data_IF_139420657681
#
_entry.id   IF_139420657681
#
_cell.length_a   1.000
_cell.length_b   1.000
_cell.length_c   1.000
_cell.angle_alpha   90.00
_cell.angle_beta   90.00
_cell.angle_gamma   90.00
#
_symmetry.space_group_name_H-M   'P 1'
#
loop_
_entity.id
_entity.type
_entity.pdbx_description
1 polymer ?
#
# COMPACT_ATOMS: atom_id res chain seq x y z
N UNK A 1 0.71 -8.22 -27.64
CA UNK A 1 1.78 -8.72 -26.30
C UNK A 1 0.97 -10.05 -26.47
N UNK A 2 1.39 -11.34 -26.92
CA UNK A 2 0.70 -12.67 -26.92
C UNK A 2 0.90 -13.41 -25.59
N UNK A 3 -0.45 -13.55 -24.81
CA UNK A 3 -0.47 -14.28 -24.10
C UNK A 3 0.25 -15.59 -24.31
N UNK A 4 1.14 -16.34 -23.52
CA UNK A 4 1.75 -17.58 -23.38
C UNK A 4 0.07 -18.51 -22.81
N UNK A 5 0.37 -19.47 -23.50
CA UNK A 5 -0.80 -20.81 -23.20
C UNK A 5 -0.33 -21.57 -22.47
N UNK A 6 -0.98 -21.58 -21.36
CA UNK A 6 -0.49 -23.01 -20.61
C UNK A 6 -1.12 -24.33 -21.39
N UNK A 7 -0.25 -25.48 -21.07
CA UNK A 7 -0.71 -26.85 -21.92
C UNK A 7 -2.47 -27.21 -21.71
N UNK A 8 -2.89 -26.55 -20.73
CA UNK A 8 -4.94 -26.64 -20.52
C UNK A 8 -5.83 -26.22 -20.94
N UNK A 9 -5.61 -24.98 -21.77
CA UNK A 9 -6.10 -23.69 -22.53
C UNK A 9 -7.03 -22.94 -21.21
N UNK A 10 -6.75 -22.98 -20.40
CA UNK A 10 -6.92 -22.16 -19.47
C UNK A 10 -6.22 -20.94 -19.67
N UNK A 11 -6.93 -19.49 -20.07
CA UNK A 11 -6.10 -18.40 -20.06
C UNK A 11 -5.92 -17.63 -18.68
N UNK A 12 -4.67 -17.88 -17.67
CA UNK A 12 -4.40 -17.62 -16.67
C UNK A 12 -4.38 -16.23 -16.45
N UNK A 13 -4.93 -15.11 -16.47
CA UNK A 13 -5.30 -14.20 -16.42
C UNK A 13 -4.58 -13.88 -14.96
N UNK A 14 -3.74 -12.34 -15.32
CA UNK A 14 -2.84 -11.56 -14.48
C UNK A 14 -4.12 -11.03 -13.66
N UNK A 15 -3.39 -11.26 -12.25
CA UNK A 15 -4.86 -10.17 -11.05
C UNK A 15 -4.32 -8.98 -11.38
N UNK A 16 -5.18 -8.56 -11.28
CA UNK A 16 -5.51 -6.84 -11.23
C UNK A 16 -5.56 -6.49 -9.76
N UNK A 17 -4.81 -4.95 -9.34
CA UNK A 17 -4.95 -4.34 -8.20
C UNK A 17 -5.79 -3.11 -8.63
N UNK A 18 -6.94 -2.49 -8.22
CA UNK A 18 -7.57 -1.59 -8.60
C UNK A 18 -7.30 -0.76 -7.40
N UNK A 19 -6.69 0.98 -7.56
CA UNK A 19 -6.71 1.13 -6.44
C UNK A 19 -7.11 2.38 -6.18
N UNK A 20 -8.06 3.14 -7.78
CA UNK A 20 -8.83 4.32 -7.41
C UNK A 20 -10.03 3.20 -6.74
N UNK A 21 -10.38 2.46 -7.39
CA UNK A 21 -12.13 1.27 -7.61
C UNK A 21 -12.24 0.94 -5.88
N UNK A 22 -12.47 1.71 -4.84
CA UNK A 22 -12.43 1.65 -3.05
C UNK A 22 -14.26 1.77 -3.25
N UNK A 23 -14.42 0.96 -2.21
CA UNK A 23 -15.88 0.74 -1.51
C UNK A 23 -16.05 1.81 -0.89
N UNK A 24 -16.82 2.52 -0.20
CA UNK A 24 -17.14 3.88 0.24
C UNK A 24 -18.31 3.52 1.10
N UNK A 25 -18.03 4.15 2.48
CA UNK A 25 -19.25 3.98 3.63
C UNK A 25 -18.98 2.67 4.35
N UNK A 26 -17.72 1.76 4.57
CA UNK A 26 -17.63 0.69 4.92
C UNK A 26 -17.95 0.91 6.30
N UNK A 27 -17.89 -0.14 7.32
CA UNK A 27 -17.98 0.00 8.37
C UNK A 27 -16.18 -0.21 9.11
N UNK A 28 -15.28 -0.07 8.45
CA UNK A 28 -13.63 0.46 8.65
C UNK A 28 -13.70 1.88 8.69
N UNK A 29 -14.59 2.59 8.15
CA UNK A 29 -14.64 3.71 8.27
C UNK A 29 -14.94 4.57 9.10
N UNK A 30 -16.22 3.80 9.81
CA UNK A 30 -17.35 3.90 11.06
C UNK A 30 -16.95 3.49 12.53
N UNK A 31 -16.46 2.38 12.11
CA UNK A 31 -16.18 1.85 13.63
C UNK A 31 -14.86 1.37 13.82
N UNK A 32 -14.15 1.48 14.95
CA UNK A 32 -13.01 0.80 15.27
C UNK A 32 -12.85 -0.36 15.42
N UNK A 33 -13.57 -1.23 15.94
CA UNK A 33 -13.30 -2.42 15.93
C UNK A 33 -13.44 -3.07 14.54
N UNK A 34 -14.45 -2.95 13.93
CA UNK A 34 -14.05 -3.77 12.36
C UNK A 34 -12.81 -2.93 11.90
N UNK A 35 -12.43 -1.75 11.93
CA UNK A 35 -10.99 -1.26 11.16
C UNK A 35 -9.95 -2.09 12.16
N UNK A 36 -9.76 -2.57 13.20
CA UNK A 36 -9.23 -3.37 14.17
C UNK A 36 -8.69 -4.66 13.81
N UNK A 37 -10.02 -5.55 13.36
CA UNK A 37 -10.36 -6.78 12.87
C UNK A 37 -9.27 -6.82 11.52
N UNK A 38 -9.84 -5.18 10.63
CA UNK A 38 -9.63 -5.72 9.22
C UNK A 38 -7.61 -5.35 9.79
N UNK A 39 -6.97 -4.55 10.26
CA UNK A 39 -5.78 -4.72 10.29
C UNK A 39 -5.33 -5.85 10.66
N UNK A 40 -5.75 -6.58 11.74
CA UNK A 40 -4.96 -7.79 11.85
C UNK A 40 -5.33 -9.11 11.07
N UNK A 41 -7.03 -9.24 9.83
CA UNK A 41 -6.51 -9.56 8.85
C UNK A 41 -5.10 -9.74 7.89
N UNK A 42 -4.99 -8.11 7.43
CA UNK A 42 -4.35 -8.25 6.68
C UNK A 42 -2.78 -8.77 7.41
N UNK A 43 -2.92 -8.59 8.48
CA UNK A 43 -1.47 -9.52 8.94
C UNK A 43 -1.14 -9.81 9.18
N UNK A 44 -2.08 -11.01 9.18
CA UNK A 44 -2.12 -12.46 9.46
C UNK A 44 -1.76 -12.66 7.65
N UNK A 45 -2.42 -12.52 6.87
CA UNK A 45 -2.44 -12.64 5.61
C UNK A 45 -1.32 -12.21 4.97
N UNK A 46 -0.41 -11.16 4.88
CA UNK A 46 1.00 -10.79 4.80
C UNK A 46 1.91 -11.61 5.47
N UNK A 47 1.90 -12.58 6.38
CA UNK A 47 2.47 -13.53 7.61
C UNK A 47 2.72 -14.55 7.05
N UNK A 48 1.56 -15.25 6.05
CA UNK A 48 1.35 -16.07 5.69
C UNK A 48 1.92 -16.24 4.15
N UNK A 49 2.58 -15.00 3.87
CA UNK A 49 2.96 -14.89 2.15
C UNK A 49 4.37 -15.26 2.35
N UNK A 50 4.48 -16.05 1.20
CA UNK A 50 5.67 -16.88 0.52
C UNK A 50 6.65 -16.15 -0.26
N UNK A 51 7.83 -15.94 -0.35
CA UNK A 51 8.83 -15.09 -1.88
C UNK A 51 8.48 -15.50 -3.23
N UNK A 52 7.48 -16.88 -3.55
CA UNK A 52 6.93 -16.97 -4.34
C UNK A 52 5.82 -16.13 -4.72
N UNK A 53 5.45 -16.52 -3.88
CA UNK A 53 3.91 -15.27 -3.88
C UNK A 53 3.86 -13.81 -4.05
N UNK A 54 5.24 -13.34 -3.34
CA UNK A 54 5.53 -11.66 -3.32
C UNK A 54 5.86 -11.93 -4.54
N UNK A 55 6.86 -12.73 -5.60
CA UNK A 55 7.32 -12.74 -6.30
C UNK A 55 6.43 -12.71 -7.54
N UNK A 56 4.99 -13.23 -7.98
CA UNK A 56 3.94 -13.52 -8.30
C UNK A 56 3.69 -11.55 -9.22
N UNK A 57 3.59 -12.38 -10.84
CA UNK A 57 3.46 -10.96 -11.52
C UNK A 57 2.08 -10.63 -11.00
N UNK A 58 1.74 -9.31 -10.88
CA UNK A 58 0.22 -8.80 -11.19
C UNK A 58 0.29 -7.40 -12.07
N UNK A 59 -0.88 -6.92 -12.34
CA UNK A 59 -0.88 -5.25 -12.84
C UNK A 59 -1.93 -4.50 -12.03
N UNK A 60 -1.01 -3.13 -11.40
CA UNK A 60 -1.50 -2.38 -10.80
C UNK A 60 -2.31 -0.95 -11.87
N UNK A 61 -3.37 -1.13 -11.77
CA UNK A 61 -4.37 -0.41 -12.40
C UNK A 61 -4.58 1.10 -11.46
N UNK A 62 -4.54 1.90 -12.09
CA UNK A 62 -4.60 3.88 -11.63
C UNK A 62 -5.63 4.02 -12.39
N UNK A 63 -6.42 4.96 -11.90
CA UNK A 63 -7.16 5.98 -12.61
C UNK A 63 -6.49 7.78 -12.56
N UNK A 64 -5.26 8.10 -13.85
CA UNK A 64 -4.28 8.70 -13.74
C UNK A 64 -5.02 10.51 -14.01
N UNK A 65 -6.66 10.85 -14.21
CA UNK A 65 -7.37 11.54 -14.89
C UNK A 65 -8.15 11.89 -14.38
N UNK A 66 -9.15 12.70 -14.34
CA UNK A 66 -10.19 13.26 -13.59
C UNK A 66 -11.72 12.28 -14.64
N UNK A 67 -11.80 12.34 -15.61
CA UNK A 67 -12.43 11.22 -16.60
C UNK A 67 -12.90 9.74 -16.27
N UNK A 68 -11.95 9.18 -15.41
CA UNK A 68 -12.53 7.98 -14.68
C UNK A 68 -12.17 6.83 -15.36
N UNK A 69 -10.86 7.04 -16.42
CA UNK A 69 -10.54 5.60 -17.17
C UNK A 69 -9.40 5.32 -16.20
N UNK A 70 -9.08 4.11 -15.91
CA UNK A 70 -7.90 3.59 -15.44
C UNK A 70 -7.07 2.64 -16.04
N UNK A 71 -5.84 2.79 -16.21
CA UNK A 71 -4.87 2.32 -16.68
C UNK A 71 -3.87 1.29 -16.45
N UNK A 72 -3.61 0.28 -16.56
CA UNK A 72 -3.15 -0.86 -16.14
C UNK A 72 -1.61 -1.39 -16.35
N UNK A 73 -0.85 -1.07 -15.48
CA UNK A 73 0.90 -1.67 -15.52
C UNK A 73 0.98 -2.98 -14.75
N UNK A 74 2.27 -3.21 -15.90
CA UNK A 74 2.73 -4.50 -14.97
C UNK A 74 3.64 -4.50 -14.19
N UNK A 75 3.14 -5.35 -12.89
CA UNK A 75 4.18 -5.62 -11.65
C UNK A 75 3.98 -6.55 -11.04
N UNK A 76 4.87 -6.73 -10.11
CA UNK A 76 4.74 -7.58 -8.71
C UNK A 76 4.10 -7.95 -7.46
N UNK A 77 3.68 -8.10 -6.67
CA UNK A 77 3.16 -7.94 -5.47
C UNK A 77 3.81 -7.48 -4.32
N UNK A 78 5.75 -7.69 -4.90
CA UNK A 78 6.26 -6.97 -3.78
C UNK A 78 6.62 -6.02 -3.94
N UNK A 79 6.58 -5.33 -5.13
CA UNK A 79 6.63 -3.76 -5.68
C UNK A 79 5.36 -3.24 -5.40
N UNK A 80 4.13 -3.73 -5.90
CA UNK A 80 2.31 -3.10 -4.77
C UNK A 80 2.70 -3.13 -3.31
N UNK A 81 2.96 -3.69 -2.36
CA UNK A 81 3.58 -3.85 -1.05
C UNK A 81 4.72 -2.69 -0.98
N UNK A 82 5.57 -2.83 -1.37
CA UNK A 82 6.64 -1.36 -1.07
C UNK A 82 5.93 0.16 -1.34
N UNK A 83 4.99 -0.32 -2.74
CA UNK A 83 4.22 1.11 -2.64
C UNK A 83 3.22 1.48 -1.73
N UNK A 84 2.81 0.84 -1.39
CA UNK A 84 1.89 0.73 -0.23
C UNK A 84 2.44 1.32 1.38
N UNK A 85 3.50 0.78 1.54
CA UNK A 85 4.49 1.16 2.35
C UNK A 85 4.77 2.32 2.27
N UNK A 86 5.42 3.00 0.98
CA UNK A 86 6.26 4.00 0.95
C UNK A 86 5.43 5.33 0.48
N UNK A 87 3.59 4.90 0.32
CA UNK A 87 2.27 5.75 -0.32
C UNK A 87 1.69 6.02 1.97
N UNK A 88 1.97 5.25 2.26
CA UNK A 88 1.71 4.94 3.97
C UNK A 88 2.56 5.76 4.59
N UNK A 89 3.76 5.89 4.31
CA UNK A 89 4.59 7.06 5.20
C UNK A 89 4.70 8.53 4.50
N UNK A 90 4.40 8.77 3.69
CA UNK A 90 4.00 10.13 2.80
C UNK A 90 3.09 10.48 3.44
N UNK A 91 2.09 9.79 3.60
CA UNK A 91 0.48 10.19 4.19
C UNK A 91 1.02 10.65 5.58
N UNK A 92 1.67 9.47 6.38
CA UNK A 92 1.67 9.91 8.00
C UNK A 92 2.58 11.34 8.39
N UNK A 93 3.63 11.44 7.25
CA UNK A 93 3.97 12.77 7.10
C UNK A 93 3.28 14.33 7.21
N UNK A 94 1.97 13.96 6.03
CA UNK A 94 1.04 15.05 5.95
C UNK A 94 0.41 15.18 7.56
N UNK A 95 0.08 13.64 7.56
CA UNK A 95 -0.92 13.34 9.21
C UNK A 95 0.04 14.23 10.15
N UNK A 96 1.37 14.00 10.61
CA UNK A 96 2.35 14.48 11.20
C UNK A 96 2.19 16.03 11.21
N UNK A 97 1.99 16.97 10.04
CA UNK A 97 1.98 18.14 10.12
C UNK A 97 0.78 18.92 10.19
N UNK A 98 -0.31 18.18 10.09
CA UNK A 98 -1.80 18.47 10.66
C UNK A 98 -1.83 18.50 12.34
N UNK A 99 -1.42 17.38 12.74
CA UNK A 99 -1.46 16.99 13.94
C UNK A 99 -0.88 17.71 14.73
N UNK A 100 0.62 18.64 14.32
CA UNK A 100 1.33 19.42 15.26
C UNK A 100 0.43 20.79 14.93
N UNK A 101 0.26 21.13 14.07
CA UNK A 101 -0.69 22.55 13.73
C UNK A 101 -1.68 22.16 14.56
N UNK A 102 -2.91 21.65 14.57
CA UNK A 102 -4.02 21.54 15.06
C UNK A 102 -4.11 21.22 16.38
N UNK A 103 -3.13 20.21 17.32
CA UNK A 103 -3.32 19.52 18.36
C UNK A 103 -1.94 19.69 18.84
N UNK A 104 -1.37 20.74 19.11
CA UNK A 104 0.31 21.16 19.54
C UNK A 104 0.31 19.91 21.34
N UNK A 105 -0.15 19.69 21.70
CA UNK A 105 -0.24 18.86 22.76
C UNK A 105 -0.03 17.55 22.82
N UNK A 106 -0.03 17.45 21.34
CA UNK A 106 0.02 15.78 20.68
C UNK A 106 1.00 15.39 20.14
N UNK A 107 1.41 14.43 21.33
CA UNK A 107 3.36 14.28 21.28
C UNK A 107 3.01 13.14 19.89
N UNK A 108 3.82 13.25 19.24
CA UNK A 108 4.34 12.11 18.06
C UNK A 108 5.76 11.56 18.27
N UNK A 109 5.68 9.71 17.92
CA UNK A 109 7.28 9.72 17.97
C UNK A 109 7.66 10.32 17.26
N UNK A 110 9.53 10.76 17.39
CA UNK A 110 10.31 12.06 16.34
C UNK A 110 10.31 11.51 14.93
N UNK A 111 10.61 10.16 14.62
CA UNK A 111 10.26 9.43 13.59
C UNK A 111 9.27 9.24 12.92
N UNK A 112 8.27 9.57 13.22
CA UNK A 112 6.59 9.39 12.66
C UNK A 112 6.79 10.07 11.32
N UNK A 113 6.38 9.67 10.38
CA UNK A 113 6.46 10.07 8.84
C UNK A 113 7.26 10.15 7.70
N UNK A 114 8.77 9.65 8.37
CA UNK A 114 10.27 10.14 7.80
C UNK A 114 10.25 8.70 6.82
N UNK A 115 11.12 9.25 5.83
CA UNK A 115 11.54 7.86 5.16
C UNK A 115 12.32 7.12 5.73
N UNK A 116 12.81 5.95 5.48
CA UNK A 116 13.80 4.94 5.98
C UNK A 116 15.38 5.37 5.30
N UNK A 117 15.33 6.09 4.38
CA UNK A 117 16.87 7.00 4.41
C UNK A 117 17.12 7.81 5.01
N UNK A 118 15.95 8.83 4.88
CA UNK A 118 16.20 9.54 6.02
C UNK A 118 16.58 9.31 7.33
N UNK A 119 15.82 8.47 8.00
CA UNK A 119 16.62 7.90 8.95
C UNK A 119 17.67 7.08 9.37
N UNK A 120 18.09 6.09 7.96
CA UNK A 120 19.46 5.67 7.57
C UNK A 120 20.87 7.10 7.63
N UNK A 121 20.17 8.20 6.90
CA UNK A 121 21.16 9.30 6.43
C UNK A 121 21.18 9.77 8.18
N UNK A 122 20.39 9.79 8.67
CA UNK A 122 20.61 10.16 9.95
C UNK A 122 21.62 9.41 10.93
N UNK A 123 20.97 8.22 11.31
CA UNK A 123 22.20 7.05 12.43
C UNK A 123 23.55 7.43 11.84
N UNK A 124 23.71 7.45 10.47
CA UNK A 124 25.27 7.39 9.91
C UNK A 124 26.27 8.08 10.22
N UNK A 125 25.03 9.79 10.52
CA UNK A 125 25.53 11.03 10.76
C UNK A 125 26.14 10.95 12.33
N UNK A 126 25.60 10.57 13.28
CA UNK A 126 25.57 10.16 14.46
C UNK A 126 26.39 9.29 15.02
N UNK A 127 27.01 8.31 14.66
CA UNK A 127 27.68 7.33 14.37
C UNK A 127 29.62 7.80 14.65
#
# INVERSE_FOLDING_TARGET
>A
MVAAKDQDGTVKTTPVIHYDKRARNTDIEHDRDSALYQIETIRRNIRAMTPEVLSSPVQGAFMLSAEGTEFAFESTLSREMAFAVHHCIHHNALVKVLLQQHFPDVSLPQQFGMAPSTLNFNMLETS
#
